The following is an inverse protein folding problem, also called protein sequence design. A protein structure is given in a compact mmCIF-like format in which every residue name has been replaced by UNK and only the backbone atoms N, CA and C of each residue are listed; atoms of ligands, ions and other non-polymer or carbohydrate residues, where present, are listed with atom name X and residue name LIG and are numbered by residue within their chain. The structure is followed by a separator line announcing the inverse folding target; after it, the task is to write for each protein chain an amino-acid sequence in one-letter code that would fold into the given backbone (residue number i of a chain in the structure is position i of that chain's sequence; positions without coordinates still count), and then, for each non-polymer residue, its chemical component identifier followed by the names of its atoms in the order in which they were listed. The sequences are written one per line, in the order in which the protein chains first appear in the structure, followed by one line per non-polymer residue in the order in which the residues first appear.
data_IF_737433835268
#
_entry.id   IF_737433835268
#
_cell.length_a   1.000
_cell.length_b   1.000
_cell.length_c   1.000
_cell.angle_alpha   90.00
_cell.angle_beta   90.00
_cell.angle_gamma   90.00
#
_symmetry.space_group_name_H-M   'P 1'
#
loop_
_entity.id
_entity.type
_entity.pdbx_description
1 polymer ?
#
# COMPACT_ATOMS: atom_id res chain seq x y z
N UNK A 1 43.22 -47.60 7.75
CA UNK A 1 41.99 -46.57 7.16
C UNK A 1 40.61 -46.63 7.30
N UNK A 2 39.64 -46.10 8.78
CA UNK A 2 38.73 -46.26 8.85
C UNK A 2 38.07 -45.13 8.11
N UNK A 3 36.93 -45.92 7.75
CA UNK A 3 36.35 -45.14 6.68
C UNK A 3 34.85 -43.79 7.24
N UNK A 4 35.33 -42.63 7.38
CA UNK A 4 34.61 -41.37 7.66
C UNK A 4 33.55 -41.95 7.29
N UNK A 5 31.62 -42.24 7.87
CA UNK A 5 30.59 -42.10 7.27
C UNK A 5 30.43 -40.52 7.63
N UNK A 6 30.51 -39.31 6.58
CA UNK A 6 29.72 -37.98 6.31
C UNK A 6 27.92 -37.93 6.74
N UNK A 7 27.66 -37.48 8.14
CA UNK A 7 26.06 -37.75 8.45
C UNK A 7 25.64 -36.63 7.50
N UNK A 8 24.64 -36.80 6.51
CA UNK A 8 23.62 -35.34 5.92
C UNK A 8 23.21 -35.40 7.33
N UNK A 9 22.73 -33.99 7.25
CA UNK A 9 21.83 -32.75 8.47
C UNK A 9 20.53 -33.38 7.71
N UNK A 10 19.72 -34.00 8.58
CA UNK A 10 18.70 -33.98 8.65
C UNK A 10 18.18 -32.27 9.11
N UNK A 11 17.53 -31.44 8.61
CA UNK A 11 16.43 -30.58 9.21
C UNK A 11 16.14 -29.46 8.08
N UNK A 12 15.50 -30.38 7.17
CA UNK A 12 14.30 -29.37 6.81
C UNK A 12 13.57 -28.76 7.37
N UNK A 13 13.47 -27.58 8.01
CA UNK A 13 12.41 -27.02 8.58
C UNK A 13 10.95 -27.38 7.52
N UNK A 14 10.25 -28.05 8.18
CA UNK A 14 8.39 -28.03 7.41
C UNK A 14 8.18 -26.94 7.42
N UNK A 15 7.90 -26.71 5.85
CA UNK A 15 6.94 -25.51 5.41
C UNK A 15 5.63 -25.85 6.34
N UNK A 16 5.25 -24.06 6.77
CA UNK A 16 3.84 -24.10 6.99
C UNK A 16 2.58 -24.70 6.74
N UNK A 17 2.16 -25.92 7.32
CA UNK A 17 0.89 -26.27 6.92
C UNK A 17 0.14 -25.41 6.66
N UNK A 18 -0.77 -25.68 5.73
CA UNK A 18 -1.99 -24.82 5.09
C UNK A 18 -2.85 -24.61 6.18
N UNK A 19 -2.92 -25.12 7.13
CA UNK A 19 -4.06 -24.41 8.52
C UNK A 19 -3.66 -23.68 10.09
N UNK A 20 -2.31 -23.28 9.34
CA UNK A 20 -1.56 -22.04 9.73
C UNK A 20 -1.99 -20.71 9.50
N UNK A 21 -2.28 -20.66 8.08
CA UNK A 21 -2.35 -19.12 7.52
C UNK A 21 -3.95 -18.93 7.15
N UNK A 22 -4.31 -17.56 7.61
CA UNK A 22 -6.36 -17.46 7.32
C UNK A 22 -5.93 -16.16 6.39
N UNK A 23 -6.76 -16.58 5.17
CA UNK A 23 -6.52 -15.54 4.07
C UNK A 23 -7.57 -14.59 4.98
N UNK A 24 -7.47 -13.30 4.66
CA UNK A 24 -8.73 -12.08 5.07
C UNK A 24 -9.61 -12.43 4.20
N UNK A 25 -10.66 -11.47 4.29
CA UNK A 25 -11.95 -11.15 3.37
C UNK A 25 -11.58 -9.94 3.37
N UNK A 26 -12.84 -9.21 2.94
CA UNK A 26 -12.30 -6.98 2.61
C UNK A 26 -13.20 -7.21 4.17
N UNK A 27 -14.23 -7.93 4.70
CA UNK A 27 -15.16 -7.31 5.64
C UNK A 27 -13.89 -7.80 7.32
N UNK A 28 -13.44 -8.36 7.46
CA UNK A 28 -11.70 -8.30 8.64
C UNK A 28 -10.77 -7.93 8.21
N UNK A 29 -10.74 -7.00 7.22
CA UNK A 29 -9.64 -5.72 6.98
C UNK A 29 -10.02 -4.99 7.90
N UNK A 30 -11.35 -4.46 7.36
CA UNK A 30 -12.48 -3.31 7.98
C UNK A 30 -12.30 -2.39 9.76
N UNK A 31 -11.83 -4.29 10.00
CA UNK A 31 -11.68 -4.63 11.44
C UNK A 31 -11.15 -3.58 12.14
N UNK A 32 -11.30 -2.76 13.33
CA UNK A 32 -10.79 -1.14 13.60
C UNK A 32 -8.98 -1.98 13.86
N UNK A 33 -8.90 -3.15 14.83
CA UNK A 33 -7.68 -3.64 15.16
C UNK A 33 -6.83 -4.39 14.04
N UNK A 34 -7.52 -4.88 13.41
CA UNK A 34 -6.40 -5.57 11.74
C UNK A 34 -6.42 -4.38 10.85
N UNK A 35 -7.06 -3.43 10.52
CA UNK A 35 -6.78 -2.33 9.81
C UNK A 35 -5.14 -1.46 10.79
N UNK A 36 -5.05 -1.20 12.01
CA UNK A 36 -4.20 -0.65 12.49
C UNK A 36 -3.19 -1.81 12.54
N UNK A 37 -3.08 -3.08 12.70
CA UNK A 37 -1.95 -4.17 12.33
C UNK A 37 -1.30 -3.93 10.60
N UNK A 38 -2.85 -4.16 9.95
CA UNK A 38 -1.95 -3.85 8.02
C UNK A 38 -1.18 -2.26 8.31
N UNK A 39 -1.85 -1.25 9.04
CA UNK A 39 -1.41 0.36 8.99
C UNK A 39 0.62 0.11 9.16
N UNK A 40 0.39 -0.57 10.64
CA UNK A 40 1.72 -1.03 11.06
C UNK A 40 3.13 -1.80 10.14
N UNK A 41 1.89 -2.90 9.37
CA UNK A 41 3.05 -3.49 8.71
C UNK A 41 3.45 -3.09 6.95
N UNK A 42 2.66 -1.93 6.67
CA UNK A 42 3.17 -1.11 5.50
C UNK A 42 3.92 -0.03 5.76
N UNK A 43 3.90 0.25 6.78
CA UNK A 43 5.08 1.41 7.70
C UNK A 43 6.21 0.72 7.64
N UNK A 44 6.20 -0.89 8.43
CA UNK A 44 7.75 -1.34 8.39
C UNK A 44 7.73 -1.65 6.79
N UNK A 45 7.43 -2.07 6.10
CA UNK A 45 7.42 -2.27 4.30
C UNK A 45 8.22 -0.71 3.97
N UNK A 46 7.35 0.39 4.05
CA UNK A 46 7.77 1.63 3.44
C UNK A 46 9.81 2.38 3.97
N UNK A 47 9.13 1.94 5.32
CA UNK A 47 10.76 2.67 5.92
C UNK A 47 12.10 1.31 5.76
N UNK A 48 11.26 0.37 5.31
CA UNK A 48 12.66 -0.94 5.94
C UNK A 48 13.29 -1.33 4.00
N UNK A 49 12.82 -0.76 3.06
CA UNK A 49 13.23 -1.38 1.53
C UNK A 49 13.55 0.18 1.19
N UNK A 50 14.27 0.44 0.91
CA UNK A 50 14.84 1.47 0.20
C UNK A 50 14.92 1.95 -1.23
N UNK A 51 14.53 2.78 -2.08
CA UNK A 51 14.28 2.71 -3.08
C UNK A 51 15.81 3.34 -4.10
N UNK A 52 16.23 2.50 -4.87
CA UNK A 52 16.92 2.97 -6.21
C UNK A 52 17.24 4.08 -6.38
N UNK A 53 18.18 4.74 -6.99
CA UNK A 53 18.05 6.30 -7.18
C UNK A 53 17.35 6.15 -8.66
N UNK A 54 17.62 5.12 -9.36
CA UNK A 54 17.03 4.98 -10.85
C UNK A 54 15.36 4.77 -10.70
N UNK A 55 15.05 4.58 -9.33
CA UNK A 55 13.52 4.25 -9.02
C UNK A 55 13.02 5.54 -9.18
N UNK A 56 13.32 6.21 -7.99
CA UNK A 56 13.00 7.39 -7.77
C UNK A 56 12.92 8.50 -8.58
N UNK A 57 14.06 8.13 -9.65
CA UNK A 57 14.16 9.00 -11.17
C UNK A 57 12.86 8.99 -12.05
N UNK A 58 12.70 7.65 -12.39
CA UNK A 58 11.29 7.15 -12.91
C UNK A 58 10.37 7.76 -12.14
N UNK A 59 10.14 8.14 -11.24
CA UNK A 59 8.59 8.68 -10.10
C UNK A 59 8.11 7.46 -10.31
N UNK A 60 6.38 8.04 -9.95
CA UNK A 60 5.61 7.17 -9.14
C UNK A 60 5.00 6.23 -10.44
N UNK A 61 5.35 4.83 -9.79
CA UNK A 61 4.97 3.75 -10.67
C UNK A 61 3.57 3.84 -11.32
N UNK A 62 2.55 3.83 -10.90
CA UNK A 62 1.25 4.43 -10.73
C UNK A 62 1.24 4.69 -12.73
N UNK A 63 2.26 5.45 -13.14
CA UNK A 63 2.20 6.46 -14.62
C UNK A 63 3.14 5.67 -15.43
N UNK A 64 3.86 4.70 -14.77
CA UNK A 64 4.89 4.29 -15.35
C UNK A 64 4.05 2.26 -16.48
N UNK A 65 2.86 2.03 -15.59
CA UNK A 65 1.97 1.17 -15.62
C UNK A 65 0.66 1.62 -16.76
N UNK A 66 0.55 3.12 -16.48
CA UNK A 66 -0.59 3.83 -17.18
C UNK A 66 0.43 4.03 -18.40
N UNK A 67 1.78 4.41 -18.70
CA UNK A 67 2.17 4.40 -20.29
C UNK A 67 2.25 3.24 -20.51
N UNK A 68 3.01 1.99 -20.24
CA UNK A 68 3.17 0.92 -20.55
C UNK A 68 1.77 0.42 -21.01
N UNK A 69 0.66 0.55 -20.60
CA UNK A 69 -0.47 -0.52 -20.99
C UNK A 69 -0.91 0.44 -22.12
N UNK A 70 -1.28 1.49 -22.01
CA UNK A 70 -2.11 3.11 -22.90
C UNK A 70 -2.09 2.64 -24.60
N UNK A 71 -0.84 2.05 -25.44
CA UNK A 71 -1.53 1.64 -26.72
C UNK A 71 -2.40 0.76 -26.73
N UNK A 72 -2.40 -0.53 -26.18
CA UNK A 72 -3.14 -1.96 -26.05
C UNK A 72 -3.86 -1.53 -25.42
N UNK A 73 -4.73 -0.82 -24.24
CA UNK A 73 -5.99 -0.34 -24.17
C UNK A 73 -6.94 1.06 -24.94
N UNK A 74 -5.88 2.02 -25.17
CA UNK A 74 -6.47 2.57 -26.55
C UNK A 74 -7.30 1.71 -28.16
N UNK A 75 -6.40 0.69 -28.11
CA UNK A 75 -6.81 -0.26 -29.24
C UNK A 75 -7.87 -0.92 -28.64
N UNK A 76 -7.97 -1.67 -27.82
CA UNK A 76 -9.28 -2.20 -27.14
C UNK A 76 -10.69 -1.59 -27.02
N UNK A 77 -10.25 0.03 -26.66
CA UNK A 77 -11.29 0.71 -26.19
C UNK A 77 -11.76 1.62 -27.73
N UNK A 78 -10.79 1.63 -28.51
CA UNK A 78 -11.74 1.98 -29.68
C UNK A 78 -12.79 1.26 -30.50
N UNK A 79 -12.05 -0.20 -30.65
CA UNK A 79 -13.06 -1.31 -30.89
C UNK A 79 -14.09 -1.29 -30.06
N UNK A 80 -14.08 -1.50 -28.65
CA UNK A 80 -15.61 -1.57 -28.24
C UNK A 80 -16.34 -0.09 -28.43
N UNK A 81 -15.76 1.14 -28.17
CA UNK A 81 -16.47 2.42 -28.60
C UNK A 81 -17.51 2.17 -29.68
N UNK A 82 -16.77 1.55 -30.66
CA UNK A 82 -17.27 1.52 -32.12
C UNK A 82 -18.38 0.42 -32.17
N UNK A 83 -17.96 -0.90 -31.56
CA UNK A 83 -19.08 -1.72 -31.14
C UNK A 83 -20.62 -1.22 -30.42
N UNK A 84 -20.15 -0.60 -29.27
CA UNK A 84 -21.21 -0.09 -28.37
C UNK A 84 -21.98 0.97 -28.84
N UNK A 85 -21.39 1.98 -29.81
CA UNK A 85 -21.85 3.27 -30.57
C UNK A 85 -22.56 2.51 -31.99
N UNK A 86 -22.41 1.15 -32.40
CA UNK A 86 -22.72 0.59 -33.69
C UNK A 86 -24.40 -0.05 -33.24
N UNK A 87 -24.31 -0.35 -31.80
CA UNK A 87 -25.13 -1.64 -31.00
C UNK A 87 -24.80 -3.23 -31.72
N UNK A 88 -23.38 -3.60 -31.90
CA UNK A 88 -23.02 -4.55 -32.81
C UNK A 88 -22.46 -5.31 -30.96
N UNK A 89 -22.61 -5.12 -30.32
CA UNK A 89 -22.26 -5.85 -29.32
C UNK A 89 -23.08 -7.23 -28.73
N UNK A 90 -24.03 -7.38 -30.03
CA UNK A 90 -24.31 -8.72 -29.38
C UNK A 90 -25.42 -8.90 -27.87
N UNK A 91 -25.81 -9.74 -27.76
CA UNK A 91 -26.95 -10.42 -25.92
C UNK A 91 -25.68 -11.24 -24.94
N UNK A 92 -25.70 -10.83 -24.04
CA UNK A 92 -25.01 -11.25 -22.94
C UNK A 92 -25.31 -12.97 -22.96
N UNK A 93 -24.78 -13.59 -22.55
CA UNK A 93 -24.64 -15.09 -22.46
C UNK A 93 -23.71 -15.76 -21.10
N UNK A 94 -23.61 -14.91 -20.52
CA UNK A 94 -23.00 -15.29 -18.97
C UNK A 94 -22.53 -14.43 -18.18
N UNK A 95 -21.94 -14.90 -16.79
CA UNK A 95 -21.89 -14.03 -15.98
C UNK A 95 -20.41 -13.13 -16.24
N UNK A 96 -20.18 -13.31 -17.26
CA UNK A 96 -18.31 -12.77 -17.58
C UNK A 96 -19.23 -11.64 -19.14
N UNK A 97 -20.21 -11.53 -19.29
CA UNK A 97 -20.61 -10.49 -20.01
C UNK A 97 -21.40 -9.62 -19.90
N UNK A 98 -21.25 -9.30 -18.09
CA UNK A 98 -22.39 -8.53 -17.74
C UNK A 98 -21.87 -6.75 -18.13
N UNK A 99 -20.83 -6.48 -18.13
CA UNK A 99 -20.37 -5.30 -19.07
C UNK A 99 -21.14 -5.10 -20.32
N UNK A 100 -21.74 -5.83 -20.89
CA UNK A 100 -22.49 -5.29 -22.30
C UNK A 100 -23.54 -4.61 -21.75
N UNK A 101 -24.31 -4.39 -20.39
CA UNK A 101 -25.05 -3.47 -20.00
C UNK A 101 -24.76 -2.29 -19.48
N UNK A 102 -23.46 -1.92 -19.28
CA UNK A 102 -22.38 -0.76 -18.84
C UNK A 102 -22.85 0.44 -20.29
N UNK A 103 -22.71 0.01 -21.20
CA UNK A 103 -22.64 0.63 -22.46
C UNK A 103 -20.42 1.42 -22.83
N UNK A 104 -20.44 2.52 -22.77
CA UNK A 104 -19.30 2.59 -22.72
C UNK A 104 -18.48 2.28 -21.82
N UNK A 105 -17.35 1.45 -21.69
CA UNK A 105 -16.55 0.86 -20.75
C UNK A 105 -16.23 1.70 -19.54
N UNK A 106 -15.42 3.25 -20.00
CA UNK A 106 -15.41 3.98 -19.09
C UNK A 106 -16.27 4.98 -18.88
N UNK A 107 -17.35 4.96 -19.64
CA UNK A 107 -18.68 5.42 -18.98
C UNK A 107 -18.94 7.13 -20.23
N UNK A 108 -18.09 7.06 -21.16
CA UNK A 108 -17.56 8.33 -22.18
C UNK A 108 -16.60 7.33 -23.30
N UNK A 109 -17.07 7.94 -24.55
CA UNK A 109 -15.86 7.49 -25.47
C UNK A 109 -14.46 7.56 -24.70
N UNK A 110 -13.12 6.54 -25.13
CA UNK A 110 -12.20 6.42 -24.85
C UNK A 110 -11.47 8.11 -24.60
N UNK A 111 -11.61 8.46 -25.88
CA UNK A 111 -10.38 9.77 -26.09
C UNK A 111 -11.14 10.80 -24.66
N UNK A 112 -12.25 11.23 -24.23
CA UNK A 112 -12.80 11.89 -23.86
C UNK A 112 -12.33 11.65 -22.05
N UNK A 113 -12.05 9.70 -21.83
CA UNK A 113 -11.57 9.46 -20.81
C UNK A 113 -10.42 9.50 -20.70
N UNK A 114 -9.67 9.26 -21.66
CA UNK A 114 -7.77 9.66 -21.76
C UNK A 114 -7.75 11.21 -21.83
N UNK A 115 -8.42 11.89 -22.20
CA UNK A 115 -8.31 13.47 -21.89
C UNK A 115 -8.41 14.03 -19.93
N UNK A 116 -9.29 13.10 -19.97
CA UNK A 116 -9.28 13.89 -18.44
C UNK A 116 -8.41 13.32 -17.59
N UNK A 117 -8.11 11.73 -17.87
CA UNK A 117 -6.74 11.29 -17.11
C UNK A 117 -5.48 11.88 -17.58
N UNK A 118 -5.34 12.63 -18.68
CA UNK A 118 -3.99 13.36 -18.90
C UNK A 118 -4.24 14.63 -18.00
N UNK A 119 -5.14 15.53 -18.42
CA UNK A 119 -5.82 16.85 -17.37
C UNK A 119 -5.48 16.36 -16.36
N UNK A 120 -5.62 15.36 -15.27
CA UNK A 120 -5.67 15.09 -13.88
C UNK A 120 -4.20 14.89 -14.15
N UNK A 121 -3.15 14.16 -14.37
CA UNK A 121 -2.07 14.07 -14.73
C UNK A 121 -1.30 15.07 -14.40
N UNK A 122 -1.37 16.10 -15.48
CA UNK A 122 -1.04 17.73 -15.20
C UNK A 122 -1.33 18.36 -14.30
N UNK A 123 -2.42 17.81 -13.17
CA UNK A 123 -2.74 18.97 -12.32
C UNK A 123 -2.01 18.25 -10.96
N UNK A 124 -1.57 16.98 -11.14
CA UNK A 124 -0.85 16.41 -9.99
C UNK A 124 0.67 16.80 -10.05
N UNK A 125 1.09 17.15 -11.09
CA UNK A 125 2.25 18.02 -11.42
C UNK A 125 2.40 19.28 -11.37
N UNK A 126 1.36 19.68 -11.59
CA UNK A 126 1.25 21.04 -10.93
C UNK A 126 1.44 21.74 -9.89
N UNK A 127 0.64 20.17 -8.98
CA UNK A 127 0.70 20.29 -7.18
C UNK A 127 1.34 20.10 -6.46
N UNK A 128 2.63 19.30 -7.33
CA UNK A 128 3.78 18.47 -6.64
C UNK A 128 5.07 19.78 -7.34
N UNK A 129 4.76 20.51 -8.12
CA UNK A 129 5.22 21.60 -8.44
C UNK A 129 7.00 20.87 -9.16
N UNK A 130 8.27 21.33 -8.82
CA UNK A 130 9.48 20.41 -9.27
C UNK A 130 9.35 19.14 -9.17
N UNK A 131 10.09 18.33 -9.91
CA UNK A 131 10.18 16.78 -9.74
C UNK A 131 10.61 16.50 -8.62
N UNK A 132 11.58 16.92 -8.00
CA UNK A 132 12.25 16.78 -6.73
C UNK A 132 11.66 16.59 -5.56
N UNK A 133 10.52 17.26 -5.37
CA UNK A 133 9.63 17.19 -4.28
C UNK A 133 9.04 16.13 -3.67
N UNK A 134 8.38 15.68 -5.35
CA UNK A 134 7.43 14.51 -5.34
C UNK A 134 8.38 13.31 -5.45
N UNK A 135 9.79 13.06 -5.87
CA UNK A 135 10.77 12.55 -5.91
C UNK A 135 11.42 11.89 -4.22
N UNK A 136 11.27 12.31 -3.55
CA UNK A 136 11.73 12.80 -1.99
C UNK A 136 11.02 11.99 -1.29
N UNK A 137 9.08 12.28 -1.64
CA UNK A 137 7.85 11.12 -1.08
C UNK A 137 8.07 10.07 -1.29
N UNK A 138 8.92 9.62 -2.26
CA UNK A 138 8.30 8.20 -2.91
C UNK A 138 8.88 7.08 -2.08
N UNK A 139 8.36 5.99 -1.40
CA UNK A 139 8.46 4.78 -0.69
C UNK A 139 8.42 3.43 -1.40
N UNK A 140 8.84 2.86 -1.09
CA UNK A 140 8.81 1.58 -1.56
C UNK A 140 7.31 0.83 -1.22
N UNK A 141 6.51 0.77 -2.22
CA UNK A 141 5.09 0.40 -1.98
C UNK A 141 4.78 -0.74 -2.47
N UNK A 142 3.87 -1.51 -1.91
CA UNK A 142 3.28 -3.08 -2.57
C UNK A 142 2.37 -3.17 -3.51
N UNK A 143 1.66 -1.55 -3.63
CA UNK A 143 1.15 -1.39 -4.73
C UNK A 143 -0.38 -1.95 -4.46
N UNK A 144 -0.29 -3.31 -4.26
CA UNK A 144 -1.87 -4.58 -4.41
C UNK A 144 -1.65 -5.32 -2.87
N UNK A 145 -2.65 -4.50 -2.34
CA UNK A 145 -3.18 -5.13 -0.94
C UNK A 145 -4.19 -5.27 -0.54
N UNK A 146 -4.73 -5.72 -1.53
CA UNK A 146 -6.24 -6.80 -1.49
C UNK A 146 -5.93 -7.93 -0.50
N UNK A 147 -7.27 -8.38 0.10
CA UNK A 147 -7.24 -9.12 0.69
C UNK A 147 -6.76 -10.64 0.89
N UNK A 148 -6.54 -11.41 -0.74
CA UNK A 148 -5.69 -12.24 -0.68
C UNK A 148 -4.09 -12.18 -0.68
N UNK A 149 -3.50 -11.11 -0.57
CA UNK A 149 -2.55 -10.53 0.00
C UNK A 149 -1.49 -10.17 1.14
N UNK A 150 -2.97 -10.26 2.17
CA UNK A 150 -2.68 -10.28 3.24
C UNK A 150 -2.75 -11.37 4.14
N UNK A 151 -2.16 -12.43 4.86
CA UNK A 151 -1.96 -13.20 5.49
C UNK A 151 -2.31 -13.32 6.95
N UNK A 152 -3.25 -13.84 7.87
CA UNK A 152 -2.87 -13.91 9.11
C UNK A 152 -2.00 -15.36 9.30
N UNK A 153 -0.91 -15.35 10.59
CA UNK A 153 -0.21 -16.27 11.24
C UNK A 153 -1.16 -16.91 11.92
N UNK A 154 -1.34 -18.11 12.61
CA UNK A 154 -1.52 -17.99 13.72
C UNK A 154 -0.49 -19.14 14.89
N UNK A 155 0.16 -18.55 15.67
CA UNK A 155 1.41 -19.37 16.19
C UNK A 155 0.56 -20.65 16.92
N UNK A 156 0.89 -21.56 16.83
CA UNK A 156 0.70 -23.08 17.63
C UNK A 156 1.08 -22.92 18.87
N UNK A 157 2.45 -22.24 19.03
CA UNK A 157 3.16 -22.22 20.18
C UNK A 157 2.86 -20.76 21.29
N UNK A 158 1.90 -21.34 22.41
CA UNK A 158 1.69 -20.23 23.44
C UNK A 158 2.67 -19.25 24.23
N UNK A 159 4.17 -19.51 23.48
CA UNK A 159 5.05 -18.75 24.16
C UNK A 159 5.64 -18.12 22.84
N UNK A 160 5.05 -18.72 21.95
CA UNK A 160 5.82 -17.81 20.49
C UNK A 160 5.30 -16.24 20.94
N UNK A 161 7.08 -15.43 20.50
CA UNK A 161 6.70 -14.36 20.56
C UNK A 161 5.84 -13.26 20.06
N UNK A 162 5.09 -13.46 18.85
CA UNK A 162 4.35 -12.97 18.08
C UNK A 162 3.41 -13.09 18.72
N UNK A 163 2.60 -13.66 19.89
CA UNK A 163 1.92 -13.64 20.69
C UNK A 163 1.85 -12.46 21.78
N UNK A 164 2.82 -12.03 21.78
CA UNK A 164 3.41 -10.61 22.19
C UNK A 164 2.42 -9.15 21.93
N UNK A 165 1.54 -8.93 22.47
CA UNK A 165 1.07 -7.67 22.33
C UNK A 165 1.74 -6.52 21.38
N UNK A 166 2.85 -5.90 21.73
CA UNK A 166 3.63 -5.70 20.91
C UNK A 166 4.28 -6.04 19.42
N UNK A 167 3.71 -7.35 19.40
CA UNK A 167 4.25 -8.14 17.77
C UNK A 167 2.83 -8.53 17.38
N UNK A 168 2.06 -8.53 17.81
CA UNK A 168 0.27 -8.41 17.17
C UNK A 168 0.33 -8.55 15.90
N UNK A 169 0.89 -7.14 15.40
CA UNK A 169 0.73 -7.00 13.76
C UNK A 169 1.77 -7.86 13.10
N UNK A 170 2.62 -8.44 13.85
CA UNK A 170 3.84 -9.30 12.52
C UNK A 170 3.41 -10.81 12.76
N UNK A 171 2.01 -11.03 13.56
CA UNK A 171 1.07 -11.97 12.61
C UNK A 171 0.57 -11.56 11.52
N UNK A 172 0.87 -10.54 11.20
CA UNK A 172 0.21 -10.36 9.38
C UNK A 172 1.19 -10.42 8.36
N UNK A 173 1.37 -11.71 7.45
CA UNK A 173 2.22 -11.47 6.05
C UNK A 173 2.03 -11.05 4.99
N UNK A 174 2.35 -10.05 4.56
CA UNK A 174 2.28 -9.28 3.38
C UNK A 174 2.83 -10.32 2.51
N UNK A 175 1.96 -11.04 1.40
CA UNK A 175 2.74 -11.65 0.45
C UNK A 175 2.58 -11.05 -0.92
N UNK A 176 3.28 -11.41 -2.60
CA UNK A 176 2.73 -11.15 -3.52
C UNK A 176 3.30 -9.78 -4.22
N UNK A 177 4.35 -9.38 -4.16
CA UNK A 177 5.11 -8.16 -4.46
C UNK A 177 5.28 -8.21 -5.84
N UNK A 178 4.61 -8.50 -6.69
CA UNK A 178 4.84 -8.47 -8.92
C UNK A 178 4.20 -6.91 -9.11
N UNK A 179 3.51 -6.32 -8.16
CA UNK A 179 3.08 -4.75 -8.52
C UNK A 179 4.05 -3.53 -7.60
N UNK A 180 4.78 -4.32 -6.64
CA UNK A 180 5.68 -3.25 -5.74
C UNK A 180 6.90 -2.81 -6.55
N UNK A 181 6.28 -1.60 -6.44
CA UNK A 181 7.08 -0.81 -6.85
C UNK A 181 7.49 0.64 -6.14
N UNK A 182 7.91 2.05 -6.61
CA UNK A 182 8.21 3.25 -6.10
C UNK A 182 6.78 4.27 -6.13
N UNK A 183 6.11 4.63 -5.17
CA UNK A 183 4.97 4.85 -5.07
C UNK A 183 4.60 5.72 -3.84
N UNK A 184 3.72 7.47 -3.68
CA UNK A 184 3.77 7.82 -2.92
C UNK A 184 3.28 7.38 -1.41
N UNK A 185 3.13 7.49 -0.41
CA UNK A 185 2.23 6.29 0.69
C UNK A 185 0.46 6.71 0.69
N UNK A 186 0.26 8.06 0.04
CA UNK A 186 -1.09 8.06 -0.12
C UNK A 186 -1.80 7.40 -1.43
N UNK A 187 -1.30 6.72 -2.24
CA UNK A 187 -1.28 5.93 -3.27
C UNK A 187 -1.81 4.31 -2.48
N UNK A 188 -0.69 4.20 -1.99
CA UNK A 188 -0.63 2.27 -1.19
C UNK A 188 -1.75 2.91 -0.80
N UNK A 189 -2.05 3.85 0.47
CA UNK A 189 -3.44 3.93 1.28
C UNK A 189 -4.65 4.14 0.45
N UNK A 190 -4.85 4.72 -0.47
CA UNK A 190 -5.90 4.86 -1.28
C UNK A 190 -6.32 3.49 -2.00
N UNK A 191 -4.97 2.82 -2.49
CA UNK A 191 -5.41 1.18 -3.04
C UNK A 191 -5.86 0.12 -2.21
N UNK A 192 -5.10 0.70 -0.52
CA UNK A 192 -5.67 -0.47 0.51
C UNK A 192 -7.22 -0.05 1.07
N UNK A 193 -7.65 1.11 0.64
CA UNK A 193 -9.03 1.70 0.89
C UNK A 193 -9.91 1.44 0.14
N UNK A 194 -10.00 1.10 -1.65
CA UNK A 194 -10.22 0.41 -2.56
C UNK A 194 -11.12 -0.98 -2.51
N UNK A 195 -9.92 -1.76 -1.77
CA UNK A 195 -10.29 -2.73 -1.30
C UNK A 195 -11.12 -3.21 -0.45
N UNK A 196 -11.73 -2.47 0.24
CA UNK A 196 -12.14 -2.28 0.83
C UNK A 196 -14.09 -2.34 0.41
N UNK A 197 -14.08 -1.86 -0.84
CA UNK A 197 -15.45 -1.74 -1.69
C UNK A 197 -15.72 -2.89 -2.67
N UNK A 198 -14.56 -4.23 -2.66
CA UNK A 198 -14.41 -5.06 -3.63
C UNK A 198 -14.78 -6.60 -2.50
N UNK A 199 -15.49 -7.28 -3.34
CA UNK A 199 -15.92 -8.57 -2.67
C UNK A 199 -15.63 -9.44 -4.04
N UNK A 200 -14.27 -9.84 -4.83
CA UNK A 200 -13.93 -10.93 -5.35
C UNK A 200 -14.50 -12.13 -4.91
N UNK A 201 -14.94 -12.55 -4.33
CA UNK A 201 -15.52 -13.54 -3.52
C UNK A 201 -17.00 -13.59 -3.63
N UNK A 202 -18.09 -12.53 -4.35
CA UNK A 202 -19.25 -12.75 -4.29
C UNK A 202 -19.61 -13.30 -5.63
N UNK A 203 -20.48 -13.83 -4.98
CA UNK A 203 -21.46 -15.41 -6.33
C UNK A 203 -21.48 -15.13 -7.95
N UNK A 204 -22.15 -13.72 -7.65
CA UNK A 204 -22.67 -13.25 -9.12
C UNK A 204 -22.24 -11.99 -9.41
N UNK A 205 -20.94 -11.32 -8.53
CA UNK A 205 -20.65 -9.80 -8.82
C UNK A 205 -19.48 -9.24 -8.44
N UNK A 206 -18.71 -10.34 -8.86
CA UNK A 206 -16.88 -10.30 -8.16
C UNK A 206 -16.62 -8.96 -8.49
N UNK A 207 -16.66 -8.36 -9.78
CA UNK A 207 -16.25 -7.01 -10.05
C UNK A 207 -16.77 -5.48 -9.22
N UNK A 208 -17.67 -6.04 -8.90
CA UNK A 208 -18.96 -4.96 -8.70
C UNK A 208 -18.31 -4.06 -7.28
N UNK A 209 -18.27 -2.68 -7.18
CA UNK A 209 -17.86 -1.96 -6.19
C UNK A 209 -19.06 -1.30 -5.61
N UNK A 210 -19.11 -1.50 -3.77
CA UNK A 210 -19.88 -1.11 -3.24
C UNK A 210 -19.27 -0.19 -2.41
N UNK A 211 -19.38 1.27 -3.09
CA UNK A 211 -18.78 2.21 -2.01
C UNK A 211 -19.18 2.92 -0.89
N UNK A 212 -20.53 2.03 -0.35
CA UNK A 212 -21.06 1.98 1.40
C UNK A 212 -20.06 1.76 2.23
N UNK A 213 -18.76 0.54 1.97
CA UNK A 213 -17.98 0.20 2.88
C UNK A 213 -16.52 0.60 2.59
N UNK A 214 -16.53 2.20 1.63
CA UNK A 214 -15.17 2.52 1.78
C UNK A 214 -15.06 3.11 3.00
N UNK A 215 -13.48 3.17 3.89
CA UNK A 215 -13.31 3.57 5.11
C UNK A 215 -13.76 5.30 5.25
N UNK A 216 -14.65 5.40 6.23
CA UNK A 216 -15.15 6.97 6.46
C UNK A 216 -13.91 7.49 6.77
N UNK A 217 -13.73 9.10 7.07
CA UNK A 217 -12.79 9.99 7.15
C UNK A 217 -12.17 9.51 9.17
N UNK A 218 -12.76 9.02 9.62
CA UNK A 218 -12.59 8.98 11.04
C UNK A 218 -11.41 7.25 10.86
N UNK A 219 -11.74 6.26 9.80
CA UNK A 219 -11.46 4.95 9.93
C UNK A 219 -10.21 5.40 8.83
N UNK A 220 -10.11 5.92 7.83
CA UNK A 220 -8.75 6.38 6.82
C UNK A 220 -7.64 7.11 8.29
N UNK A 221 -8.21 7.92 9.55
CA UNK A 221 -7.48 8.40 9.85
C UNK A 221 -7.04 7.67 10.70
N UNK A 222 -7.69 6.88 11.73
CA UNK A 222 -7.29 5.55 12.56
C UNK A 222 -6.29 5.10 11.77
N UNK A 223 -6.52 4.50 10.76
CA UNK A 223 -5.51 4.04 10.05
C UNK A 223 -3.97 4.38 9.42
N UNK A 224 -4.14 5.89 9.13
CA UNK A 224 -2.82 6.51 8.98
C UNK A 224 -2.31 6.78 10.30
N UNK A 225 -3.01 7.09 11.11
CA UNK A 225 -2.89 7.94 12.55
C UNK A 225 -1.64 6.28 13.19
N UNK A 226 -2.07 5.27 12.90
CA UNK A 226 -1.72 4.13 13.36
C UNK A 226 0.03 3.68 12.34
N UNK A 227 -0.16 4.29 11.31
CA UNK A 227 0.89 4.11 10.61
C UNK A 227 2.47 5.53 10.45
N UNK A 228 1.51 6.86 11.00
CA UNK A 228 2.01 7.59 11.48
C UNK A 228 3.26 7.17 12.85
N UNK A 229 2.85 7.03 13.49
CA UNK A 229 2.82 6.80 15.05
C UNK A 229 3.49 5.09 15.04
N UNK A 230 3.52 4.49 14.34
CA UNK A 230 4.48 3.49 14.27
C UNK A 230 6.17 3.95 14.32
N UNK A 231 7.09 3.04 15.03
CA UNK A 231 8.20 3.70 14.83
C UNK A 231 8.67 1.87 14.53
N UNK A 232 8.93 1.01 13.52
CA UNK A 232 9.94 -0.04 13.60
C UNK A 232 11.19 0.49 14.07
N UNK A 233 11.32 -0.99 15.26
CA UNK A 233 12.23 -1.00 15.89
C UNK A 233 12.87 -1.59 15.05
N UNK A 234 13.76 -0.86 14.24
CA UNK A 234 14.90 -2.16 13.23
C UNK A 234 15.96 -2.86 14.33
N UNK A 235 15.32 -4.14 14.81
CA UNK A 235 16.22 -4.68 15.43
C UNK A 235 16.86 -5.51 13.73
N UNK A 236 17.62 -5.44 13.60
CA UNK A 236 19.42 -5.83 12.71
C UNK A 236 20.26 -5.50 13.15
N UNK A 237 20.49 -6.72 14.10
CA UNK A 237 22.39 -6.49 14.46
C UNK A 237 23.04 -6.37 12.85
N UNK A 238 23.66 -5.81 13.21
CA UNK A 238 25.01 -5.98 11.79
C UNK A 238 25.63 -4.48 11.90
N UNK A 239 26.43 -4.29 12.91
CA UNK A 239 27.46 -2.89 12.59
C UNK A 239 28.86 -3.84 13.06
N UNK A 240 29.52 -3.66 11.58
CA UNK A 240 31.31 -3.52 12.34
C UNK A 240 31.84 -2.26 12.87
N UNK A 241 32.15 -2.18 14.32
CA UNK A 241 32.92 -1.47 14.97
C UNK A 241 34.16 -1.00 13.66
N UNK A 242 33.65 0.70 13.52
CA UNK A 242 34.88 1.63 12.84
C UNK A 242 34.26 2.77 13.39
N UNK A 243 34.61 2.92 14.26
CA UNK A 243 34.64 4.85 14.50
C UNK A 243 35.33 5.73 13.92
N UNK A 244 34.11 6.88 14.16
CA UNK A 244 34.43 7.84 13.35
C UNK A 244 33.69 9.09 14.14
N UNK A 245 34.24 9.42 15.27
CA UNK A 245 33.72 10.51 15.89
C UNK A 245 34.29 11.81 15.09
N UNK A 246 33.00 12.59 14.50
CA UNK A 246 33.43 13.91 14.54
C UNK A 246 32.56 14.99 14.98
N UNK A 247 32.44 15.40 16.13
CA UNK A 247 32.25 15.91 16.95
C UNK A 247 31.73 17.62 16.63
N UNK A 248 30.43 18.22 17.61
CA UNK A 248 30.13 19.59 17.05
C UNK A 248 30.60 20.29 18.85
N UNK A 249 31.67 21.01 18.31
CA UNK A 249 32.32 21.80 19.62
C UNK A 249 31.63 22.77 20.71
N UNK A 250 31.72 22.33 21.85
CA UNK A 250 31.78 23.95 23.06
C UNK A 250 33.11 23.35 23.83
N UNK A 251 33.66 24.28 24.49
CA UNK A 251 35.14 24.57 25.21
C UNK A 251 35.13 23.77 26.19
N UNK A 252 36.85 23.55 26.88
CA UNK A 252 37.01 22.93 27.84
C UNK A 252 37.05 23.71 29.29
N UNK A 253 36.30 22.70 30.49
CA UNK A 253 36.78 23.25 31.47
C UNK A 253 37.48 22.31 32.23
N UNK A 254 38.60 23.05 32.79
CA UNK A 254 40.07 22.28 33.26
C UNK A 254 39.55 21.19 34.36
N UNK A 255 40.31 20.49 34.51
CA UNK A 255 40.00 19.12 35.50
C UNK A 255 41.55 19.28 36.42
N UNK A 256 41.51 18.85 37.99
CA UNK A 256 42.67 19.02 38.39
C UNK A 256 42.72 17.73 38.95
N UNK A 257 44.02 17.04 38.87
CA UNK A 257 44.46 15.71 39.08
C UNK A 257 44.20 14.60 40.21
N UNK A 258 43.56 13.42 39.80
CA UNK A 258 43.83 12.09 40.77
C UNK A 258 44.30 11.99 42.51
N UNK A 259 44.17 11.47 42.97
CA UNK A 259 44.62 10.09 43.96
C UNK A 259 43.74 8.53 44.22
N UNK A 260 44.82 7.89 43.76
CA UNK A 260 43.82 6.44 43.76
C UNK A 260 44.26 5.88 45.30
N UNK A 261 43.26 4.83 45.61
CA UNK A 261 43.43 3.65 46.78
C UNK A 261 41.95 3.03 46.51
N UNK A 262 42.12 1.88 46.32
CA UNK A 262 42.68 0.42 46.50
C UNK A 262 41.73 -0.28 47.07
N UNK A 263 41.30 -1.84 47.27
CA UNK A 263 40.94 -2.50 47.99
C UNK A 263 39.81 -3.63 47.28
N UNK A 264 40.71 -5.18 47.15
CA UNK A 264 39.76 -6.50 46.56
C UNK A 264 38.50 -6.93 46.64
N UNK A 265 37.85 -7.64 45.70
CA UNK A 265 37.04 -8.74 46.49
C UNK A 265 35.68 -9.15 46.10
N UNK A 266 35.45 -9.95 45.02
CA UNK A 266 33.72 -10.26 45.49
C UNK A 266 33.38 -10.85 44.00
N UNK A 267 33.04 -12.27 44.37
CA UNK A 267 32.73 -13.16 43.08
C UNK A 267 30.81 -12.95 42.95
N UNK A 268 30.56 -13.21 41.92
CA UNK A 268 29.26 -13.73 41.56
C UNK A 268 27.60 -12.92 41.98
N UNK A 269 27.04 -12.59 40.77
CA UNK A 269 25.70 -13.10 39.60
C UNK A 269 25.52 -12.66 39.00
N UNK A 270 25.62 -13.29 38.02
CA UNK A 270 25.16 -12.09 36.26
C UNK A 270 23.31 -12.46 36.94
N UNK A 271 23.17 -11.19 37.29
CA UNK A 271 21.51 -11.09 37.36
C UNK A 271 21.41 -10.54 35.68
N UNK A 272 20.59 -10.99 34.71
CA UNK A 272 20.02 -10.84 33.80
C UNK A 272 19.28 -9.42 34.09
N UNK A 273 19.42 -8.31 33.68
CA UNK A 273 18.62 -7.39 33.52
C UNK A 273 17.29 -7.48 32.34
N UNK A 274 16.28 -7.10 32.31
CA UNK A 274 15.44 -6.75 31.01
C UNK A 274 15.64 -5.55 30.68
N UNK A 275 14.96 -5.48 29.43
CA UNK A 275 14.20 -4.62 28.48
C UNK A 275 15.40 -3.17 28.28
N UNK A 276 15.77 -2.91 26.89
CA UNK A 276 15.65 -1.80 26.44
C UNK A 276 14.44 -0.93 26.34
N UNK A 277 13.71 -0.51 27.32
CA UNK A 277 13.23 0.33 27.14
C UNK A 277 13.46 1.93 27.87
N UNK A 278 14.60 1.68 28.63
CA UNK A 278 15.08 2.73 29.45
C UNK A 278 16.21 3.39 28.94
N UNK A 279 16.85 2.81 28.03
CA UNK A 279 17.82 3.67 27.33
C UNK A 279 17.48 4.74 26.75
N UNK A 280 16.78 5.16 26.20
CA UNK A 280 15.82 6.27 26.53
C UNK A 280 15.75 7.35 27.18
N UNK A 281 15.29 7.04 27.92
CA UNK A 281 14.54 7.47 29.36
C UNK A 281 15.58 7.73 29.92
N UNK A 282 17.00 7.22 30.04
CA UNK A 282 18.12 8.00 31.12
C UNK A 282 19.42 8.70 30.15
N UNK A 283 19.04 9.84 29.56
CA UNK A 283 20.18 10.37 28.54
C UNK A 283 20.28 11.96 28.86
N UNK A 284 19.06 12.75 29.42
CA UNK A 284 18.87 14.00 30.18
C UNK A 284 18.45 13.72 31.48
N UNK A 285 18.51 14.04 32.73
CA UNK A 285 18.09 13.87 33.91
C UNK A 285 17.92 15.29 34.36
N UNK A 286 18.45 16.06 33.37
CA UNK A 286 18.55 17.37 33.63
C UNK A 286 17.68 18.84 32.58
N UNK A 287 16.70 17.62 32.08
CA UNK A 287 15.13 18.54 31.38
C UNK A 287 14.42 19.00 32.13
N UNK A 288 13.61 20.15 32.30
CA UNK A 288 12.75 20.47 33.68
C UNK A 288 11.43 19.49 33.26
N UNK A 289 10.91 19.40 33.97
CA UNK A 289 9.16 18.93 33.96
C UNK A 289 8.06 19.44 32.69
N UNK A 290 8.36 20.68 32.68
CA UNK A 290 8.16 21.52 31.53
C UNK A 290 8.28 21.37 30.35
N UNK A 291 9.65 20.92 30.30
CA UNK A 291 10.39 20.64 28.78
C UNK A 291 9.83 19.45 28.14
N UNK A 292 9.79 18.31 29.11
CA UNK A 292 9.03 17.14 28.76
C UNK A 292 7.33 17.50 28.12
N UNK A 293 6.72 17.81 28.74
CA UNK A 293 5.50 18.48 28.16
C UNK A 293 5.27 18.75 26.59
N UNK A 294 6.33 19.47 26.49
CA UNK A 294 6.62 20.58 25.59
C UNK A 294 6.91 19.99 24.22
N UNK A 295 8.05 18.80 24.86
CA UNK A 295 8.36 18.01 23.80
C UNK A 295 7.74 16.76 23.37
N UNK A 296 6.44 16.70 24.20
CA UNK A 296 5.10 15.42 24.40
C UNK A 296 3.84 16.46 23.55
N UNK A 297 4.18 17.82 23.74
CA UNK A 297 3.05 18.27 22.73
C UNK A 297 3.51 18.47 21.06
N UNK A 298 4.94 18.70 20.98
CA UNK A 298 5.64 18.82 19.83
C UNK A 298 5.36 17.46 19.16
N UNK A 299 5.57 16.32 19.74
CA UNK A 299 5.16 15.37 18.85
C UNK A 299 4.06 15.00 18.83
N UNK A 300 3.01 15.36 19.60
CA UNK A 300 1.88 14.53 19.21
C UNK A 300 1.13 15.89 18.02
N UNK A 301 1.91 17.48 17.91
CA UNK A 301 1.40 18.33 16.57
C UNK A 301 2.14 17.76 15.56
N UNK A 302 3.45 17.29 15.94
CA UNK A 302 3.70 16.66 14.21
C UNK A 302 3.32 15.66 13.80
N UNK A 303 2.95 14.53 14.97
CA UNK A 303 1.96 13.40 14.11
C UNK A 303 0.74 13.88 13.37
N UNK A 304 -0.05 15.36 14.20
CA UNK A 304 -1.50 15.64 13.70
C UNK A 304 -0.96 16.13 12.80
N UNK A 305 0.29 16.96 12.20
CA UNK A 305 0.15 18.07 10.77
C UNK A 305 0.16 16.33 9.85
N UNK A 306 1.42 15.36 10.19
CA UNK A 306 1.69 14.53 9.07
C UNK A 306 0.57 13.80 8.92
N UNK A 307 -0.36 13.16 9.68
CA UNK A 307 -2.11 12.20 9.48
C UNK A 307 -2.41 13.40 8.76
N UNK A 308 -2.62 14.91 8.75
CA UNK A 308 -3.39 16.07 7.66
C UNK A 308 -2.73 15.60 6.53
N UNK A 309 -1.64 16.01 6.44
CA UNK A 309 -0.68 15.94 5.03
C UNK A 309 -0.77 14.51 4.31
N UNK A 310 -1.13 13.59 4.99
CA UNK A 310 -0.97 11.72 4.40
C UNK A 310 -2.73 11.69 3.35
N UNK A 311 -3.75 12.10 4.68
CA UNK A 311 -4.94 12.45 4.24
C UNK A 311 -5.06 12.97 3.03
N UNK A 312 -4.45 14.50 3.21
CA UNK A 312 -4.48 14.90 1.56
C UNK A 312 -3.94 13.69 0.63
N UNK A 313 -2.97 13.67 0.45
CA UNK A 313 -2.19 13.35 -0.48
C UNK A 313 -2.87 11.82 -0.61
N UNK A 314 -3.34 11.12 0.51
CA UNK A 314 -4.42 9.54 -0.13
C UNK A 314 -5.43 10.06 -0.68
N UNK A 315 -6.10 11.35 -0.49
CA UNK A 315 -7.44 12.09 -1.23
C UNK A 315 -6.92 12.40 -2.83
N UNK A 316 -5.80 13.23 -2.89
CA UNK A 316 -5.02 13.25 -4.05
C UNK A 316 -4.66 12.78 -4.49
N UNK A 317 -4.34 11.17 -4.71
CA UNK A 317 -3.89 9.83 -5.77
C UNK A 317 -4.96 9.14 -5.75
N UNK A 318 -6.60 9.33 -5.32
CA UNK A 318 -7.42 8.35 -5.77
C UNK A 318 -7.89 8.40 -6.94
N UNK A 319 -7.85 9.51 -7.86
CA UNK A 319 -8.65 9.14 -9.84
C UNK A 319 -7.06 8.67 -10.02
N UNK A 320 -5.64 8.43 -9.71
CA UNK A 320 -4.73 7.73 -10.65
C UNK A 320 -4.71 6.67 -10.36
N UNK A 321 -4.96 6.46 -9.17
CA UNK A 321 -5.31 4.69 -8.25
C UNK A 321 -6.06 4.13 -9.03
N UNK A 322 -7.66 4.69 -9.75
CA UNK A 322 -8.75 4.37 -10.31
C UNK A 322 -8.13 4.17 -11.73
N UNK A 323 -7.86 5.18 -12.57
CA UNK A 323 -7.04 5.38 -13.69
C UNK A 323 -6.21 4.19 -13.95
N UNK A 324 -5.43 3.57 -12.92
CA UNK A 324 -4.37 2.41 -13.36
C UNK A 324 -5.08 1.48 -13.05
N UNK A 325 -6.17 0.82 -12.31
CA UNK A 325 -7.12 -0.49 -12.08
C UNK A 325 -8.03 0.01 -13.51
N UNK A 326 -8.92 0.74 -14.05
CA UNK A 326 -9.17 0.92 -15.44
C UNK A 326 -8.24 0.24 -16.05
N UNK A 327 -7.22 0.74 -16.44
CA UNK A 327 -6.67 0.58 -17.62
C UNK A 327 -5.79 -1.33 -17.91
N UNK A 328 -5.43 -1.64 -16.53
CA UNK A 328 -4.83 -3.13 -15.94
C UNK A 328 -6.66 -3.69 -16.17
N UNK A 329 -7.50 -3.55 -15.71
CA UNK A 329 -9.01 -4.57 -16.22
C UNK A 329 -9.22 -4.62 -18.07
N UNK A 330 -8.68 -3.32 -18.20
CA UNK A 330 -9.25 -3.60 -19.84
C UNK A 330 -8.03 -4.46 -20.92
N UNK A 331 -6.71 -4.44 -19.83
CA UNK A 331 -5.64 -5.31 -20.47
C UNK A 331 -6.17 -6.93 -20.51
N UNK A 332 -6.61 -7.00 -18.80
CA UNK A 332 -7.08 -8.05 -19.01
C UNK A 332 -8.32 -8.88 -19.44
N UNK A 333 -8.74 -8.23 -20.29
CA UNK A 333 -10.01 -8.22 -20.37
C UNK A 333 -9.60 -9.29 -21.65
N UNK A 334 -10.62 -10.36 -21.94
CA UNK A 334 -10.47 -11.16 -23.35
C UNK A 334 -11.60 -11.07 -24.22
N UNK A 335 -11.42 -9.89 -25.01
CA UNK A 335 -12.51 -9.28 -25.94
C UNK A 335 -12.87 -10.17 -27.40
N UNK A 336 -13.90 -10.51 -27.43
CA UNK A 336 -13.83 -11.58 -29.07
C UNK A 336 -13.81 -10.71 -30.22
N UNK A 337 -13.04 -11.14 -30.92
CA UNK A 337 -13.00 -10.05 -32.39
C UNK A 337 -11.76 -9.06 -32.47
N UNK A 338 -11.26 -8.94 -31.19
CA UNK A 338 -10.06 -8.01 -31.41
C UNK A 338 -8.97 -9.45 -31.29
N UNK A 339 -7.52 -9.14 -32.44
CA UNK A 339 -6.66 -10.00 -32.58
C UNK A 339 -5.50 -9.41 -31.01
N UNK A 340 -5.57 -10.82 -30.79
CA UNK A 340 -4.53 -10.71 -29.40
C UNK A 340 -3.25 -10.41 -29.90
N UNK A 341 -2.66 -9.22 -29.22
CA UNK A 341 -1.16 -9.04 -29.00
C UNK A 341 -0.35 -9.54 -28.14
N UNK A 342 -0.45 -10.57 -27.74
CA UNK A 342 0.22 -11.46 -26.65
C UNK A 342 1.50 -11.06 -26.33
N UNK A 343 1.67 -10.34 -25.52
CA UNK A 343 3.14 -10.03 -25.15
C UNK A 343 3.68 -11.50 -23.54
N UNK A 344 4.36 -12.11 -24.35
CA UNK A 344 4.38 -13.56 -23.47
C UNK A 344 4.42 -12.94 -21.34
N UNK A 345 3.40 -13.20 -20.92
CA UNK A 345 3.21 -14.02 -20.18
C UNK A 345 2.35 -14.69 -19.18
N UNK A 346 1.98 -16.30 -18.67
CA UNK A 346 0.85 -16.78 -18.35
C UNK A 346 -0.23 -17.24 -18.91
N UNK A 347 0.21 -18.96 -19.29
CA UNK A 347 -0.20 -19.64 -19.38
C UNK A 347 -1.84 -19.46 -20.13
N UNK A 348 -2.12 -20.03 -21.11
CA UNK A 348 -3.40 -20.73 -21.34
C UNK A 348 -4.26 -21.88 -20.27
N UNK A 349 -5.17 -20.95 -19.31
CA UNK A 349 -5.78 -21.47 -18.89
C UNK A 349 -7.30 -21.30 -19.55
N UNK A 350 -8.04 -22.39 -20.26
CA UNK A 350 -9.25 -22.56 -21.11
C UNK A 350 -10.00 -21.85 -19.94
N UNK A 351 -11.32 -21.35 -20.38
CA UNK A 351 -12.65 -20.73 -19.68
C UNK A 351 -12.51 -21.11 -18.28
N UNK A 352 -12.53 -21.12 -16.98
CA UNK A 352 -12.59 -21.53 -15.91
C UNK A 352 -12.60 -20.51 -14.88
N UNK A 353 -14.09 -19.53 -14.21
CA UNK A 353 -13.63 -19.14 -13.36
C UNK A 353 -13.85 -17.52 -13.75
N UNK A 354 -15.52 -17.13 -14.60
CA UNK A 354 -15.40 -16.30 -15.58
C UNK A 354 -15.47 -14.17 -14.78
N UNK A 355 -14.50 -13.69 -14.68
CA UNK A 355 -14.35 -12.70 -13.90
C UNK A 355 -14.70 -11.63 -14.89
N UNK A 356 -15.13 -11.14 -14.86
CA UNK A 356 -15.69 -9.73 -15.94
C UNK A 356 -14.86 -8.39 -15.53
N UNK A 357 -14.05 -8.62 -16.22
CA UNK A 357 -12.80 -7.31 -16.39
C UNK A 357 -13.13 -6.14 -16.54
N UNK A 358 -14.03 -5.71 -17.87
CA UNK A 358 -14.85 -5.32 -18.74
C UNK A 358 -15.73 -4.48 -17.52
N UNK A 359 -16.84 -4.98 -16.98
CA UNK A 359 -17.25 -4.07 -15.64
C UNK A 359 -16.69 -4.00 -14.72
N UNK A 360 -15.82 -4.54 -14.36
CA UNK A 360 -14.51 -4.15 -13.18
C UNK A 360 -14.05 -2.72 -13.62
N UNK A 361 -13.37 -2.42 -14.87
CA UNK A 361 -13.03 -1.17 -15.18
C UNK A 361 -13.95 -0.61 -15.56
N UNK A 362 -15.04 -0.49 -15.99
CA UNK A 362 -16.54 0.07 -15.68
C UNK A 362 -16.40 0.51 -14.25
N UNK A 363 -16.96 -0.11 -13.25
CA UNK A 363 -16.76 0.05 -11.76
C UNK A 363 -15.68 0.87 -11.75
N UNK A 364 -14.10 0.90 -11.80
CA UNK A 364 -13.35 1.77 -11.70
C UNK A 364 -13.60 3.17 -11.97
N UNK A 365 -13.94 3.23 -13.71
CA UNK A 365 -13.97 4.41 -14.45
C UNK A 365 -15.61 5.28 -13.60
N UNK A 366 -16.44 4.92 -12.69
CA UNK A 366 -17.19 5.49 -12.24
C UNK A 366 -17.17 6.05 -10.89
N UNK A 367 -16.08 5.26 -9.80
CA UNK A 367 -15.21 5.62 -9.37
C UNK A 367 -14.42 6.92 -9.76
N UNK A 368 -13.46 6.70 -10.75
CA UNK A 368 -12.72 7.51 -10.98
C UNK A 368 -13.82 9.25 -11.83
N UNK A 369 -14.23 9.18 -12.33
CA UNK A 369 -15.20 10.65 -12.63
C UNK A 369 -15.96 11.12 -11.69
N UNK A 370 -16.39 10.21 -10.05
CA UNK A 370 -16.95 10.88 -9.05
C UNK A 370 -15.93 11.57 -8.35
N UNK A 371 -15.11 11.27 -8.39
CA UNK A 371 -13.34 11.99 -7.99
C UNK A 371 -13.30 12.94 -8.80
N UNK A 372 -13.13 12.95 -10.06
CA UNK A 372 -12.82 14.17 -11.23
C UNK A 372 -14.57 15.42 -10.30
N UNK A 373 -15.18 15.06 -10.55
CA UNK A 373 -16.44 15.43 -9.71
C UNK A 373 -15.93 16.16 -8.31
N UNK A 374 -15.50 16.01 -7.29
CA UNK A 374 -15.62 15.74 -6.64
C UNK A 374 -14.24 16.88 -6.02
N UNK A 375 -13.45 16.92 -7.30
CA UNK A 375 -11.82 17.67 -7.20
C UNK A 375 -12.33 19.21 -8.14
N UNK A 376 -13.43 19.18 -8.73
CA UNK A 376 -13.78 20.32 -9.56
C UNK A 376 -13.41 20.31 -10.88
N UNK A 377 -12.50 18.81 -11.47
CA UNK A 377 -11.99 18.53 -12.74
C UNK A 377 -13.26 18.91 -13.78
N UNK A 378 -14.33 18.23 -13.22
CA UNK A 378 -15.23 18.42 -14.57
C UNK A 378 -16.49 18.65 -13.58
N UNK A 379 -17.79 19.29 -14.27
CA UNK A 379 -18.78 19.61 -13.22
C UNK A 379 -19.94 18.18 -13.44
N UNK A 380 -20.36 18.14 -13.02
CA UNK A 380 -21.59 16.81 -13.11
C UNK A 380 -22.11 17.26 -14.42
N UNK A 381 -22.94 18.04 -14.47
CA UNK A 381 -23.83 18.49 -15.35
C UNK A 381 -23.12 18.14 -16.73
N UNK A 382 -21.61 18.14 -16.84
CA UNK A 382 -21.29 18.06 -18.20
C UNK A 382 -21.08 16.76 -18.41
N UNK A 383 -21.10 15.62 -17.76
CA UNK A 383 -21.16 14.52 -17.96
C UNK A 383 -22.38 13.97 -18.47
N UNK A 384 -22.39 12.89 -19.60
CA UNK A 384 -23.46 11.97 -20.14
C UNK A 384 -24.49 11.72 -18.75
N UNK A 385 -25.79 11.79 -19.09
CA UNK A 385 -26.74 11.22 -18.26
C UNK A 385 -26.84 9.50 -17.83
N UNK A 386 -26.30 8.83 -18.67
CA UNK A 386 -26.33 7.84 -18.83
C UNK A 386 -24.87 7.13 -17.30
N UNK A 387 -23.96 8.10 -17.43
CA UNK A 387 -22.58 8.11 -16.59
C UNK A 387 -23.15 8.55 -15.31
N UNK A 388 -24.20 9.75 -15.27
CA UNK A 388 -24.75 10.73 -14.32
C UNK A 388 -25.39 9.94 -13.16
N UNK A 389 -26.02 8.67 -13.90
CA UNK A 389 -26.97 7.92 -12.92
C UNK A 389 -25.63 6.75 -12.32
N UNK A 390 -24.85 6.82 -12.60
CA UNK A 390 -23.66 5.57 -12.32
C UNK A 390 -22.54 5.89 -11.29
N UNK A 391 -22.76 7.43 -11.55
CA UNK A 391 -21.44 8.00 -10.83
C UNK A 391 -21.39 7.87 -9.54
N UNK A 392 -19.98 6.98 -8.76
CA UNK A 392 -19.65 6.96 -7.44
C UNK A 392 -18.89 8.02 -6.47
N UNK A 393 -20.12 8.33 -5.94
CA UNK A 393 -19.40 9.98 -5.03
C UNK A 393 -19.00 9.66 -3.55
N UNK A 394 -17.81 9.46 -3.47
CA UNK A 394 -17.40 8.91 -1.75
C UNK A 394 -16.84 10.26 -0.89
N UNK A 395 -17.72 10.91 -0.16
CA UNK A 395 -17.03 12.27 0.43
C UNK A 395 -15.82 12.02 1.02
N UNK A 396 -15.46 12.91 1.67
CA UNK A 396 -13.93 12.62 2.10
C UNK A 396 -13.90 13.79 3.51
#
# INVERSE_FOLDING_TARGET
MEGVQIAEPETSAPAPEEHELEKKTSRTKAAPETSKQIAKRMRELHDGVELLEEEKDAGPNVWSNWDRWLDQVEKTMLFLDQRVLSGTVGPSRGPGDSWKSCGLICGVQWAEFKAMVEKYRNFLGQHYGESRALREQLVFAHNDTQYGNILRVRPNDQRSPLLQPANEHKQLIVIDFEYAAANVPGLEFVNHFSEWTYDYHHPTAPWSCDVTRYPTVEEQRRFIKAYVDHRPRLSYSSQPETGTDTTTGLPPLETPPTSALGGEGGMLLRSTSPTNSIREFMLDGRMPPDAYREEERRREEDSERRIAELMQETKLWRVANSAQWVAWGIVQAKVPGLAEVKEDEGEEEAASDEFDYLAYAHERATFFWGDCVLMGLVKLEDLPDSLRERIKLVEY
#
